data_IF_680906304020
#
_entry.id   IF_680906304020
#
_cell.length_a   1.000
_cell.length_b   1.000
_cell.length_c   1.000
_cell.angle_alpha   90.00
_cell.angle_beta   90.00
_cell.angle_gamma   90.00
#
_symmetry.space_group_name_H-M   'P 1'
#
loop_
_entity.id
_entity.type
_entity.pdbx_description
1 polymer ?
#
# COMPACT_ATOMS: atom_id res chain seq x y z
N UNK A 1 -10.06 13.86 2.22
CA UNK A 1 -8.71 13.56 2.06
C UNK A 1 -7.73 12.48 1.59
N UNK A 2 -6.97 12.54 0.48
CA UNK A 2 -6.35 10.61 0.73
C UNK A 2 -4.70 11.16 0.78
N UNK A 3 -4.59 10.30 1.68
CA UNK A 3 -3.25 10.47 2.89
C UNK A 3 -1.85 9.07 1.49
N UNK A 4 -2.70 8.69 0.69
CA UNK A 4 -1.80 8.00 -0.08
C UNK A 4 -2.37 7.04 -1.60
N UNK A 5 -2.36 6.92 -2.06
CA UNK A 5 -2.59 5.78 -3.18
C UNK A 5 -2.63 4.31 -3.18
N UNK A 6 -2.98 4.25 -1.95
CA UNK A 6 -2.84 2.57 -2.06
C UNK A 6 -4.12 2.29 -2.30
N UNK A 7 -5.46 2.90 -1.87
CA UNK A 7 -6.35 2.67 -2.14
C UNK A 7 -6.64 2.46 -3.35
N UNK A 8 -6.77 3.57 -4.17
CA UNK A 8 -6.62 3.91 -5.56
C UNK A 8 -6.07 2.85 -6.25
N UNK A 9 -4.62 2.49 -5.61
CA UNK A 9 -4.28 1.34 -6.72
C UNK A 9 -4.80 -0.06 -6.80
N UNK A 10 -5.10 -0.09 -5.08
CA UNK A 10 -5.84 -1.47 -5.33
C UNK A 10 -6.86 -2.15 -5.88
N UNK A 11 -7.73 -0.40 -5.81
CA UNK A 11 -9.30 -0.30 -6.75
C UNK A 11 -8.65 -0.85 -8.15
N UNK A 12 -7.75 -0.04 -8.89
CA UNK A 12 -7.34 -0.49 -9.87
C UNK A 12 -6.53 -1.63 -10.59
N UNK A 13 -6.38 -2.40 -9.63
CA UNK A 13 -5.69 -3.44 -9.90
C UNK A 13 -7.21 -4.59 -9.19
N UNK A 14 -8.37 -4.25 -9.02
CA UNK A 14 -9.30 -5.24 -8.29
C UNK A 14 -9.18 -5.55 -7.03
N UNK A 15 -8.13 -5.40 -6.26
CA UNK A 15 -7.53 -5.99 -5.38
C UNK A 15 -8.31 -6.13 -4.01
N UNK A 16 -8.54 -6.53 -3.50
CA UNK A 16 -9.58 -6.33 -1.64
C UNK A 16 -8.15 -6.02 -0.82
N UNK A 17 -8.61 -5.65 0.53
CA UNK A 17 -7.52 -5.30 1.29
C UNK A 17 -6.84 -6.56 1.60
N UNK A 18 -7.83 -7.67 2.28
CA UNK A 18 -7.65 -9.06 2.63
C UNK A 18 -6.39 -9.72 1.25
N UNK A 19 -6.50 -9.48 -0.06
CA UNK A 19 -5.59 -9.95 -1.25
C UNK A 19 -4.08 -9.09 -1.07
N UNK A 20 -4.42 -7.81 -1.01
CA UNK A 20 -3.33 -7.23 -0.93
C UNK A 20 -2.34 -7.24 0.30
N UNK A 21 -2.80 -7.25 1.42
CA UNK A 21 -2.05 -7.73 2.91
C UNK A 21 -1.35 -9.54 2.36
N UNK A 22 -2.11 -10.17 2.14
CA UNK A 22 -1.47 -11.77 1.95
C UNK A 22 -0.45 -11.59 0.84
N UNK A 23 -0.43 -10.45 0.31
CA UNK A 23 0.34 -10.44 -1.11
C UNK A 23 1.71 -9.65 -0.60
N UNK A 24 1.32 -8.50 0.30
CA UNK A 24 2.51 -8.31 0.82
C UNK A 24 3.02 -8.36 2.52
N UNK A 25 2.51 -10.01 2.38
CA UNK A 25 3.12 -10.09 3.91
C UNK A 25 2.75 -9.55 5.21
N UNK A 26 1.24 -8.52 5.31
CA UNK A 26 1.32 -7.98 6.04
C UNK A 26 -0.33 -8.48 6.86
N UNK A 27 -0.53 -7.75 8.04
CA UNK A 27 -2.43 -8.16 8.11
C UNK A 27 -3.00 -6.71 7.69
N UNK A 28 -4.53 -7.46 6.76
CA UNK A 28 -4.91 -6.16 6.65
C UNK A 28 -5.69 -4.92 7.48
N UNK A 29 -5.48 -4.92 8.77
CA UNK A 29 -5.73 -4.15 9.80
C UNK A 29 -4.86 -3.20 9.32
N UNK A 30 -3.53 -3.85 8.87
CA UNK A 30 -2.23 -2.77 8.69
C UNK A 30 -2.34 -1.98 7.54
N UNK A 31 -3.10 -2.49 6.24
CA UNK A 31 -3.43 -1.72 5.47
C UNK A 31 -4.55 -0.74 5.31
N UNK A 32 -5.41 -1.23 6.29
CA UNK A 32 -6.55 -0.21 6.71
C UNK A 32 -5.90 0.69 7.55
N UNK A 33 -5.27 1.06 8.46
CA UNK A 33 -4.39 1.61 8.84
C UNK A 33 -3.76 2.59 7.95
N UNK A 34 -2.67 2.09 7.45
CA UNK A 34 -2.08 2.72 6.34
C UNK A 34 -2.97 4.02 5.42
N UNK A 35 -4.41 3.02 5.06
CA UNK A 35 -4.94 4.21 4.02
C UNK A 35 -5.76 4.94 4.52
N UNK A 36 -5.83 4.93 5.92
CA UNK A 36 -6.51 6.05 6.54
C UNK A 36 -5.35 7.23 7.10
N UNK A 37 -4.07 7.07 6.85
CA UNK A 37 -3.06 8.33 6.78
C UNK A 37 -2.07 7.92 7.79
N UNK A 38 -2.53 6.47 9.05
CA UNK A 38 -1.21 6.11 9.70
C UNK A 38 0.38 6.01 8.98
N UNK A 39 1.29 6.53 9.53
CA UNK A 39 2.57 6.27 8.71
C UNK A 39 3.09 5.09 8.94
N UNK A 40 4.38 3.88 8.14
CA UNK A 40 4.34 2.85 8.01
C UNK A 40 6.06 3.14 7.83
N UNK A 41 6.53 1.77 8.49
CA UNK A 41 7.95 2.06 8.06
C UNK A 41 8.24 1.89 6.59
N UNK A 42 9.58 1.72 6.28
CA UNK A 42 9.73 1.73 4.99
C UNK A 42 10.00 -0.13 4.47
N UNK A 43 10.03 -0.55 5.41
CA UNK A 43 10.00 -2.22 5.13
C UNK A 43 8.72 -2.46 4.34
N UNK A 44 7.32 -2.21 5.31
CA UNK A 44 6.07 -2.63 5.40
C UNK A 44 5.87 -1.40 3.63
N UNK A 45 6.03 -0.42 2.97
CA UNK A 45 6.09 0.33 2.07
C UNK A 45 6.60 -0.36 0.91
N UNK A 46 8.05 -0.70 0.95
CA UNK A 46 7.65 -1.31 0.13
C UNK A 46 7.52 -3.26 -0.25
N UNK A 47 7.29 -3.75 0.63
CA UNK A 47 6.39 -4.60 0.30
C UNK A 47 5.00 -4.70 -0.12
N UNK A 48 4.63 -2.99 0.09
CA UNK A 48 3.64 -2.93 -0.46
C UNK A 48 3.72 -2.53 -1.87
N UNK A 49 4.46 -1.88 -2.30
CA UNK A 49 4.94 -2.10 -3.94
C UNK A 49 4.79 -3.28 -4.51
N UNK A 50 5.88 -4.02 -3.75
CA UNK A 50 6.09 -5.27 -4.73
C UNK A 50 4.96 -5.87 -4.76
N UNK A 51 4.18 -6.01 -4.07
CA UNK A 51 2.86 -6.65 -4.26
C UNK A 51 1.96 -6.06 -4.78
N UNK A 52 2.00 -4.98 -5.49
CA UNK A 52 1.25 -4.22 -6.59
C UNK A 52 2.08 -4.52 -7.86
N UNK A 53 3.47 -4.89 -7.69
CA UNK A 53 4.62 -4.99 -8.80
C UNK A 53 5.03 -4.39 -9.39
N UNK A 54 5.05 -3.21 -8.28
CA UNK A 54 5.84 -2.32 -8.58
C UNK A 54 7.36 -2.21 -8.17
N UNK A 55 8.05 -1.05 -8.10
CA UNK A 55 9.69 -1.07 -8.17
C UNK A 55 9.63 0.27 -7.16
N UNK A 56 10.82 -0.52 -6.32
CA UNK A 56 10.98 0.47 -5.18
C UNK A 56 10.79 2.05 -5.51
N UNK A 57 11.57 2.34 -6.98
CA UNK A 57 11.52 3.83 -7.25
C UNK A 57 10.33 4.38 -7.90
N UNK A 58 9.03 3.36 -7.59
CA UNK A 58 7.63 3.75 -8.17
C UNK A 58 6.78 4.49 -6.67
N UNK A 59 7.57 4.55 -5.81
CA UNK A 59 7.22 4.62 -4.47
C UNK A 59 6.15 5.61 -4.50
N UNK A 60 6.38 6.94 -5.67
CA UNK A 60 5.80 7.81 -5.28
C UNK A 60 4.46 7.79 -6.11
N UNK A 61 4.21 6.75 -6.85
CA UNK A 61 3.04 6.73 -7.19
C UNK A 61 1.85 6.28 -6.20
N UNK A 62 2.50 5.25 -5.44
CA UNK A 62 1.96 5.30 -3.88
C UNK A 62 1.93 5.48 -3.01
N UNK A 63 3.30 6.14 -2.50
CA UNK A 63 2.86 6.94 -1.12
C UNK A 63 3.36 8.68 -1.66
N UNK A 64 2.69 9.45 -1.53
CA UNK A 64 2.22 11.17 -1.80
C UNK A 64 3.29 11.48 -0.98
N UNK A 65 3.23 11.58 0.18
CA UNK A 65 4.64 12.57 1.32
C UNK A 65 4.94 11.02 1.68
N UNK A 66 6.43 11.75 2.23
CA UNK A 66 7.26 10.91 3.08
C UNK A 66 7.94 11.62 3.89
#
# INVERSE_FOLDING_TARGET
>A
MEHNRIRKTREKFLMSKEELARKAGISSLTVDRIEKGLSCRIETKRKILLAFGYTLSDKGLVFISD
#
